data_IF_548736700718
#
_entry.id   IF_548736700718
#
_cell.length_a   1.000
_cell.length_b   1.000
_cell.length_c   1.000
_cell.angle_alpha   90.00
_cell.angle_beta   90.00
_cell.angle_gamma   90.00
#
_symmetry.space_group_name_H-M   'P 1'
#
loop_
_entity.id
_entity.type
_entity.pdbx_description
1 polymer ?
#
# COMPACT_ATOMS: atom_id res chain seq x y z
N UNK A 1 -182.01 -55.31 41.16
CA UNK A 1 -182.13 -55.91 39.65
C UNK A 1 -181.69 -54.96 38.58
N UNK A 2 -180.72 -55.14 38.04
CA UNK A 2 -179.63 -56.75 38.15
C UNK A 2 -178.09 -56.23 37.54
N UNK A 3 -177.23 -57.51 37.82
CA UNK A 3 -176.56 -57.97 37.07
C UNK A 3 -175.21 -57.41 36.27
N UNK A 4 -173.91 -57.61 36.65
CA UNK A 4 -172.81 -58.99 36.50
C UNK A 4 -172.37 -58.46 35.17
N UNK A 5 -170.93 -58.38 34.54
CA UNK A 5 -170.04 -59.34 34.48
C UNK A 5 -168.81 -58.51 34.17
N UNK A 6 -167.79 -58.07 34.47
CA UNK A 6 -166.75 -58.96 33.35
C UNK A 6 -165.35 -58.05 34.41
N UNK A 7 -165.22 -58.48 35.44
CA UNK A 7 -163.59 -58.70 36.67
C UNK A 7 -162.97 -59.84 35.69
N UNK A 8 -162.22 -59.98 34.46
CA UNK A 8 -161.34 -61.12 34.49
C UNK A 8 -160.36 -60.72 33.00
N UNK A 9 -160.54 -59.77 32.42
CA UNK A 9 -159.60 -59.56 31.36
C UNK A 9 -158.19 -58.74 31.44
N UNK A 10 -158.53 -57.71 32.50
CA UNK A 10 -156.98 -56.85 32.58
C UNK A 10 -155.27 -57.15 33.48
N UNK A 11 -155.87 -58.91 34.07
CA UNK A 11 -155.11 -59.35 34.48
C UNK A 11 -153.73 -59.86 33.57
N UNK A 12 -153.85 -60.15 33.06
CA UNK A 12 -152.99 -60.80 31.46
C UNK A 12 -152.69 -59.94 30.42
N UNK A 13 -153.31 -58.84 30.47
CA UNK A 13 -152.60 -57.60 29.27
C UNK A 13 -151.42 -56.95 30.61
N UNK A 14 -151.75 -56.69 31.56
CA UNK A 14 -150.44 -56.34 32.90
C UNK A 14 -149.27 -57.43 32.93
N UNK A 15 -149.86 -58.64 33.23
CA UNK A 15 -148.89 -59.70 33.18
C UNK A 15 -147.23 -59.60 31.50
N UNK A 16 -148.17 -59.75 30.73
CA UNK A 16 -147.58 -59.08 29.29
C UNK A 16 -147.13 -57.73 29.20
N UNK A 17 -147.49 -56.97 29.69
CA UNK A 17 -147.03 -55.67 29.51
C UNK A 17 -145.61 -55.69 30.44
N UNK A 18 -145.65 -56.20 31.72
CA UNK A 18 -144.97 -56.10 32.85
C UNK A 18 -143.54 -57.42 32.10
N UNK A 19 -143.64 -58.00 31.34
CA UNK A 19 -143.22 -59.10 30.82
C UNK A 19 -142.23 -58.31 29.54
N UNK A 20 -143.26 -57.83 28.58
CA UNK A 20 -142.87 -56.66 27.71
C UNK A 20 -141.76 -55.29 28.13
N UNK A 21 -142.08 -55.02 29.28
CA UNK A 21 -141.02 -53.93 30.10
C UNK A 21 -139.95 -53.93 30.56
N UNK A 22 -140.12 -55.25 31.06
CA UNK A 22 -138.97 -56.31 31.64
C UNK A 22 -137.68 -56.88 30.46
N UNK A 23 -138.39 -57.50 29.02
CA UNK A 23 -137.93 -58.09 28.11
C UNK A 23 -137.33 -56.52 27.56
N UNK A 24 -137.48 -54.97 27.70
CA UNK A 24 -137.12 -53.89 27.04
C UNK A 24 -136.28 -53.32 27.85
N UNK A 25 -136.44 -53.58 29.46
CA UNK A 25 -135.21 -52.73 30.20
C UNK A 25 -134.05 -54.18 29.78
N UNK A 26 -134.28 -55.26 29.54
CA UNK A 26 -132.74 -56.41 29.96
C UNK A 26 -132.56 -56.11 28.04
N UNK A 27 -133.10 -55.51 27.11
CA UNK A 27 -132.72 -55.04 25.84
C UNK A 27 -131.51 -53.86 26.08
N UNK A 28 -132.43 -52.73 26.52
CA UNK A 28 -131.54 -51.63 26.86
C UNK A 28 -130.29 -51.88 27.55
N UNK A 29 -130.39 -52.43 28.70
CA UNK A 29 -129.17 -52.62 29.64
C UNK A 29 -128.25 -53.74 28.45
N UNK A 30 -128.54 -54.60 28.08
CA UNK A 30 -127.43 -55.23 26.77
C UNK A 30 -126.89 -54.47 25.70
N UNK A 31 -127.83 -53.41 25.63
CA UNK A 31 -127.19 -52.24 24.52
C UNK A 31 -126.39 -51.27 24.97
N UNK A 32 -126.83 -50.68 26.20
CA UNK A 32 -125.74 -49.90 26.90
C UNK A 32 -124.52 -50.58 27.64
N UNK A 33 -124.27 -51.79 27.93
CA UNK A 33 -123.24 -53.00 28.12
C UNK A 33 -122.33 -53.02 27.08
N UNK A 34 -122.98 -53.33 25.61
CA UNK A 34 -122.42 -53.47 24.88
C UNK A 34 -121.43 -51.96 23.93
N UNK A 35 -121.89 -51.15 24.04
CA UNK A 35 -121.89 -49.63 24.10
C UNK A 35 -120.90 -49.28 24.86
N UNK A 36 -120.78 -49.74 25.96
CA UNK A 36 -119.68 -49.20 27.28
C UNK A 36 -118.13 -50.31 26.97
N UNK A 37 -118.74 -51.53 26.61
CA UNK A 37 -117.72 -52.99 25.67
C UNK A 37 -117.07 -52.22 24.70
N UNK A 38 -117.87 -51.44 23.55
CA UNK A 38 -117.31 -50.90 22.27
C UNK A 38 -116.58 -50.00 22.63
N UNK A 39 -116.80 -48.92 23.40
CA UNK A 39 -116.36 -47.64 23.69
C UNK A 39 -114.72 -48.03 24.43
N UNK A 40 -115.48 -49.46 25.58
CA UNK A 40 -113.87 -49.50 26.12
C UNK A 40 -112.78 -50.05 24.97
N UNK A 41 -113.63 -51.05 24.68
CA UNK A 41 -112.52 -51.57 23.39
C UNK A 41 -111.57 -50.80 22.46
N UNK A 42 -112.55 -49.58 21.49
CA UNK A 42 -112.44 -48.24 21.12
C UNK A 42 -111.26 -47.93 21.49
N UNK A 43 -111.18 -47.60 23.18
CA UNK A 43 -110.25 -46.73 23.55
C UNK A 43 -109.00 -47.48 23.92
N UNK A 44 -109.50 -49.03 23.93
CA UNK A 44 -108.01 -49.86 23.95
C UNK A 44 -107.49 -49.81 22.47
N UNK A 45 -107.96 -49.64 21.73
CA UNK A 45 -107.52 -50.27 19.78
C UNK A 45 -106.70 -48.56 19.96
N UNK A 46 -107.32 -47.49 20.05
CA UNK A 46 -106.75 -46.14 20.19
C UNK A 46 -105.09 -46.03 21.23
N UNK A 47 -105.05 -46.68 22.13
CA UNK A 47 -104.03 -46.67 22.72
C UNK A 47 -103.03 -47.51 22.56
N UNK A 48 -103.50 -48.64 22.05
CA UNK A 48 -102.77 -49.76 21.29
C UNK A 48 -102.02 -48.54 20.01
N UNK A 49 -102.50 -47.92 19.29
CA UNK A 49 -101.98 -47.49 17.98
C UNK A 49 -101.21 -46.44 18.16
N UNK A 50 -101.67 -45.62 19.31
CA UNK A 50 -100.95 -44.45 19.92
C UNK A 50 -99.43 -45.08 20.57
N UNK A 51 -99.50 -46.00 21.19
CA UNK A 51 -98.01 -46.76 21.51
C UNK A 51 -97.96 -47.13 20.65
N UNK A 52 -98.27 -48.01 20.17
CA UNK A 52 -97.00 -47.95 18.39
C UNK A 52 -96.88 -46.68 18.05
N UNK A 53 -97.46 -46.66 16.99
CA UNK A 53 -97.56 -44.92 17.12
C UNK A 53 -96.06 -44.22 17.90
N UNK A 54 -95.72 -43.71 18.97
CA UNK A 54 -95.28 -43.19 19.82
C UNK A 54 -93.93 -44.15 19.96
N UNK A 55 -93.73 -45.50 20.22
CA UNK A 55 -92.78 -46.30 19.56
C UNK A 55 -91.47 -46.17 18.32
N UNK A 56 -92.80 -45.89 17.22
CA UNK A 56 -92.02 -46.41 15.82
C UNK A 56 -91.82 -45.07 15.78
N UNK A 57 -92.19 -43.85 16.28
CA UNK A 57 -91.60 -42.23 16.00
C UNK A 57 -90.31 -42.10 17.10
N UNK A 58 -90.18 -42.80 18.05
CA UNK A 58 -89.26 -42.39 19.10
C UNK A 58 -88.12 -43.51 18.43
N UNK A 59 -87.99 -44.32 17.61
CA UNK A 59 -87.25 -45.36 16.89
C UNK A 59 -86.31 -44.83 16.06
N UNK A 60 -87.70 -44.00 15.13
CA UNK A 60 -87.40 -43.08 14.17
C UNK A 60 -86.37 -41.61 14.43
N UNK A 61 -86.52 -41.25 15.28
CA UNK A 61 -86.15 -40.13 16.04
C UNK A 61 -84.87 -40.48 16.23
N UNK A 62 -84.50 -41.85 17.43
CA UNK A 62 -82.97 -42.56 17.63
C UNK A 62 -82.76 -43.14 16.86
N UNK A 63 -83.07 -43.33 15.80
CA UNK A 63 -82.32 -43.54 14.37
C UNK A 63 -81.57 -42.81 13.49
N UNK A 64 -82.27 -41.84 13.49
CA UNK A 64 -81.96 -40.52 12.83
C UNK A 64 -81.21 -39.41 13.60
N UNK A 65 -80.83 -39.74 14.68
CA UNK A 65 -79.83 -38.89 15.87
C UNK A 65 -78.89 -40.00 15.60
N UNK A 66 -79.22 -41.35 15.59
CA UNK A 66 -77.64 -42.17 15.77
C UNK A 66 -77.34 -41.93 13.97
N UNK A 67 -77.97 -42.28 13.39
CA UNK A 67 -77.31 -41.73 11.51
C UNK A 67 -76.74 -40.37 11.81
N UNK A 68 -76.94 -39.64 12.43
CA UNK A 68 -76.63 -37.99 12.05
C UNK A 68 -75.13 -37.99 13.16
N UNK A 69 -75.04 -38.88 14.14
CA UNK A 69 -73.91 -38.88 14.96
C UNK A 69 -73.00 -39.47 14.35
N UNK A 70 -73.18 -40.22 13.58
CA UNK A 70 -72.10 -41.96 12.39
C UNK A 70 -71.59 -41.12 11.43
N UNK A 71 -72.40 -40.09 11.18
CA UNK A 71 -71.98 -39.03 9.79
C UNK A 71 -71.00 -37.95 10.62
N UNK A 72 -71.53 -37.49 11.69
CA UNK A 72 -70.73 -36.65 12.07
C UNK A 72 -68.75 -37.37 12.36
N UNK A 73 -69.29 -38.41 13.43
CA UNK A 73 -68.15 -39.05 13.83
C UNK A 73 -67.28 -39.45 12.12
N UNK A 74 -67.30 -39.54 11.55
CA UNK A 74 -67.32 -39.91 9.54
C UNK A 74 -66.21 -38.68 9.71
N UNK A 75 -67.00 -37.64 9.84
CA UNK A 75 -66.60 -36.18 9.27
C UNK A 75 -65.51 -35.81 9.94
N UNK A 76 -65.76 -36.03 11.26
CA UNK A 76 -64.78 -35.16 12.44
C UNK A 76 -63.73 -36.46 12.11
N UNK A 77 -63.35 -37.95 12.09
CA UNK A 77 -62.63 -38.79 11.77
C UNK A 77 -61.63 -37.80 10.30
N UNK A 78 -62.18 -37.50 9.35
CA UNK A 78 -61.97 -37.55 8.25
C UNK A 78 -60.97 -35.93 8.28
N UNK A 79 -61.58 -35.25 8.60
CA UNK A 79 -61.08 -33.76 8.78
C UNK A 79 -59.95 -33.83 10.26
N UNK A 80 -59.98 -35.26 10.64
CA UNK A 80 -58.31 -35.16 11.39
C UNK A 80 -57.44 -36.10 11.06
N UNK A 81 -57.59 -37.03 10.32
CA UNK A 81 -56.68 -37.39 9.24
C UNK A 81 -56.37 -36.04 8.39
N UNK A 82 -56.74 -35.47 7.57
CA UNK A 82 -56.66 -34.38 7.02
C UNK A 82 -55.52 -33.35 7.61
N UNK A 83 -55.98 -33.01 9.04
CA UNK A 83 -55.21 -31.83 9.83
C UNK A 83 -53.61 -33.22 10.31
N UNK A 84 -53.81 -34.13 10.78
CA UNK A 84 -53.02 -34.88 10.89
C UNK A 84 -51.72 -34.69 9.65
N UNK A 85 -52.10 -35.23 8.70
CA UNK A 85 -51.42 -34.88 7.26
C UNK A 85 -50.89 -33.85 7.02
N UNK A 86 -51.45 -32.58 7.26
CA UNK A 86 -50.90 -31.17 6.93
C UNK A 86 -49.76 -30.49 8.07
N UNK A 87 -50.02 -31.15 9.23
CA UNK A 87 -49.19 -31.28 10.54
C UNK A 87 -47.86 -32.06 10.26
N UNK A 88 -48.06 -32.71 9.50
CA UNK A 88 -46.98 -34.00 8.87
C UNK A 88 -46.14 -32.54 8.20
N UNK A 89 -46.54 -33.01 7.08
CA UNK A 89 -46.17 -31.71 5.78
C UNK A 89 -45.45 -30.56 6.38
N UNK A 90 -46.39 -29.74 7.10
CA UNK A 90 -45.69 -28.77 7.84
C UNK A 90 -44.44 -28.87 8.21
N UNK A 91 -44.40 -29.61 9.46
CA UNK A 91 -42.87 -30.50 9.95
C UNK A 91 -41.79 -30.93 9.17
N UNK A 92 -41.88 -31.42 7.77
CA UNK A 92 -41.45 -31.52 6.76
C UNK A 92 -40.39 -30.78 6.41
N UNK A 93 -41.47 -30.00 5.56
CA UNK A 93 -41.34 -28.31 5.42
C UNK A 93 -40.94 -27.53 6.37
N UNK A 94 -40.85 -27.20 7.39
CA UNK A 94 -39.80 -26.89 8.22
C UNK A 94 -38.50 -27.26 8.65
N UNK A 95 -38.37 -28.33 8.84
CA UNK A 95 -37.13 -29.19 8.84
C UNK A 95 -36.17 -28.94 7.44
N UNK A 96 -37.01 -29.04 6.19
CA UNK A 96 -36.12 -28.58 4.92
C UNK A 96 -36.08 -26.89 4.75
N UNK A 97 -36.73 -26.44 4.81
CA UNK A 97 -36.34 -24.88 5.43
C UNK A 97 -34.53 -24.45 6.59
N UNK A 98 -35.04 -25.12 7.21
CA UNK A 98 -34.06 -24.94 8.48
C UNK A 98 -32.61 -25.63 7.76
N UNK A 99 -32.82 -26.72 7.24
CA UNK A 99 -31.81 -27.12 6.68
C UNK A 99 -31.01 -26.23 5.45
N UNK A 100 -32.24 -25.90 4.45
CA UNK A 100 -31.45 -24.70 3.68
C UNK A 100 -31.09 -23.17 3.93
N UNK A 101 -31.51 -23.26 5.37
CA UNK A 101 -30.88 -22.02 6.04
C UNK A 101 -29.26 -22.10 6.25
N UNK A 102 -29.64 -23.44 6.73
CA UNK A 102 -28.02 -23.42 7.58
C UNK A 102 -26.98 -24.02 6.06
N UNK A 103 -27.46 -24.53 5.28
CA UNK A 103 -26.57 -24.69 3.52
C UNK A 103 -26.34 -23.38 3.33
N UNK A 104 -27.55 -22.40 3.27
CA UNK A 104 -27.00 -20.75 2.83
C UNK A 104 -25.94 -19.97 3.63
N UNK A 105 -26.36 -20.10 5.03
CA UNK A 105 -25.25 -19.47 6.07
C UNK A 105 -23.48 -20.46 5.68
N UNK A 106 -23.60 -21.57 5.60
CA UNK A 106 -22.81 -22.03 4.98
C UNK A 106 -22.06 -21.81 4.19
N UNK A 107 -22.61 -21.32 2.72
CA UNK A 107 -22.45 -20.67 1.63
C UNK A 107 -21.74 -19.58 1.72
N UNK A 108 -22.23 -18.60 2.40
CA UNK A 108 -22.23 -17.23 2.48
C UNK A 108 -20.86 -17.06 4.08
N UNK A 109 -20.54 -17.80 4.11
CA UNK A 109 -19.12 -17.71 5.07
C UNK A 109 -18.11 -18.34 3.99
N UNK A 110 -18.25 -19.59 3.00
CA UNK A 110 -17.26 -20.22 2.19
C UNK A 110 -16.76 -18.62 1.19
N UNK A 111 -18.13 -18.19 0.53
CA UNK A 111 -17.31 -16.60 -0.14
C UNK A 111 -17.08 -15.79 0.36
N UNK A 112 -17.19 -15.31 2.00
CA UNK A 112 -16.40 -14.16 2.89
C UNK A 112 -14.74 -14.85 2.65
N UNK A 113 -14.58 -16.12 3.05
CA UNK A 113 -13.71 -16.40 3.11
C UNK A 113 -12.90 -16.78 1.58
N UNK A 114 -13.50 -16.70 0.56
CA UNK A 114 -12.84 -16.84 -0.61
C UNK A 114 -12.61 -15.75 -1.03
N UNK A 115 -13.59 -14.60 -0.92
CA UNK A 115 -13.26 -12.91 -1.13
C UNK A 115 -12.08 -12.47 -0.44
N UNK A 116 -12.06 -12.78 0.85
CA UNK A 116 -10.60 -12.65 1.84
C UNK A 116 -9.41 -13.05 0.87
N UNK A 117 -9.51 -14.37 0.30
CA UNK A 117 -8.34 -15.03 -0.24
C UNK A 117 -8.16 -14.40 -1.09
N UNK A 118 -8.84 -14.19 -1.86
CA UNK A 118 -9.30 -13.37 -3.55
C UNK A 118 -8.09 -11.89 -3.07
N UNK A 119 -8.69 -11.06 -2.35
CA UNK A 119 -8.20 -9.50 -1.76
C UNK A 119 -6.77 -10.19 -1.43
N UNK A 120 -6.36 -11.10 -0.43
CA UNK A 120 -4.79 -10.97 -0.39
C UNK A 120 -4.26 -11.75 -1.75
N UNK A 121 -5.04 -12.40 -2.85
CA UNK A 121 -4.03 -12.99 -3.45
C UNK A 121 -3.54 -11.66 -4.50
N UNK A 122 -4.93 -10.69 -4.80
CA UNK A 122 -4.49 -9.56 -5.10
C UNK A 122 -3.22 -8.58 -4.90
N UNK A 123 -3.15 -8.19 -3.84
CA UNK A 123 -2.06 -7.48 -2.79
C UNK A 123 -0.62 -8.19 -3.23
N UNK A 124 -0.69 -9.37 -3.00
CA UNK A 124 0.35 -10.26 -3.57
C UNK A 124 0.97 -9.83 -4.73
N UNK A 125 -0.19 -10.09 -6.20
CA UNK A 125 0.20 -9.77 -7.04
C UNK A 125 0.73 -8.28 -7.47
N UNK A 126 -0.40 -7.32 -6.48
CA UNK A 126 0.40 -5.96 -7.18
C UNK A 126 2.05 -5.78 -6.41
N UNK A 127 1.79 -6.17 -5.39
CA UNK A 127 3.80 -6.48 -4.84
C UNK A 127 4.36 -6.94 -5.64
N UNK A 128 4.02 -7.66 -6.43
CA UNK A 128 4.70 -8.48 -7.39
C UNK A 128 5.23 -7.90 -8.66
N UNK A 129 4.47 -6.95 -9.13
CA UNK A 129 4.36 -5.68 -10.12
C UNK A 129 5.45 -5.20 -9.47
N UNK A 130 5.12 -4.64 -8.43
CA UNK A 130 5.90 -3.45 -7.73
C UNK A 130 7.77 -4.12 -7.58
N UNK A 131 7.68 -5.15 -6.99
CA UNK A 131 9.15 -5.79 -7.18
C UNK A 131 9.90 -6.15 -8.70
N UNK A 132 8.90 -6.18 -9.86
CA UNK A 132 9.37 -6.05 -11.31
C UNK A 132 9.67 -5.29 -11.82
N UNK A 133 8.73 -3.73 -11.41
CA UNK A 133 9.46 -2.50 -11.36
C UNK A 133 10.77 -2.04 -10.75
N UNK A 134 11.10 -2.54 -9.66
CA UNK A 134 11.89 -2.18 -9.19
C UNK A 134 13.50 -2.79 -9.77
N UNK A 135 12.96 -4.65 -10.09
CA UNK A 135 13.87 -4.74 -10.52
C UNK A 135 14.23 -4.32 -12.00
N UNK A 136 13.49 -3.86 -12.61
CA UNK A 136 14.03 -2.91 -14.17
C UNK A 136 14.64 -1.86 -14.07
N UNK A 137 14.30 -1.04 -13.06
CA UNK A 137 15.03 0.17 -12.34
C UNK A 137 16.58 -0.07 -11.81
N UNK A 138 16.67 -1.06 -11.37
CA UNK A 138 17.93 -1.46 -10.57
C UNK A 138 18.64 -2.52 -12.19
N UNK A 139 17.80 -2.72 -12.51
CA UNK A 139 18.71 -3.23 -14.23
C UNK A 139 19.43 -2.09 -15.57
N UNK A 140 18.42 -1.07 -15.01
CA UNK A 140 18.75 0.22 -16.52
C UNK A 140 19.86 0.94 -15.39
N UNK A 141 19.97 0.68 -13.92
CA UNK A 141 21.20 1.54 -13.30
C UNK A 141 22.52 0.37 -13.68
N UNK A 142 22.44 -0.65 -13.42
CA UNK A 142 23.69 -1.52 -13.74
C UNK A 142 24.35 -0.98 -15.20
N UNK A 143 23.24 -1.08 -16.44
CA UNK A 143 23.51 -1.10 -17.61
C UNK A 143 24.12 0.36 -18.10
N UNK A 144 23.64 1.72 -17.29
CA UNK A 144 23.99 2.81 -17.06
C UNK A 144 25.61 2.44 -16.40
N UNK A 145 25.69 1.93 -15.47
CA UNK A 145 26.94 2.19 -14.45
C UNK A 145 27.88 1.43 -15.86
N UNK A 146 27.59 0.39 -16.32
CA UNK A 146 28.69 -0.57 -17.11
C UNK A 146 29.07 0.42 -18.49
N UNK A 147 28.36 0.77 -18.87
CA UNK A 147 28.48 1.90 -19.75
C UNK A 147 29.12 3.25 -19.61
N UNK A 148 29.22 3.43 -18.13
CA UNK A 148 30.22 4.59 -17.61
C UNK A 148 31.46 3.70 -17.67
N UNK A 149 31.47 2.87 -17.15
CA UNK A 149 32.94 2.17 -16.57
C UNK A 149 33.33 1.74 -18.08
N UNK A 150 32.83 1.31 -19.00
CA UNK A 150 33.42 0.79 -20.39
C UNK A 150 33.86 2.19 -21.37
N UNK A 151 33.26 3.40 -20.77
CA UNK A 151 33.98 4.51 -21.58
C UNK A 151 34.76 4.84 -20.58
N UNK A 152 34.85 5.05 -19.23
CA UNK A 152 36.08 5.41 -18.36
C UNK A 152 37.59 4.82 -18.70
N UNK A 153 36.96 3.45 -18.85
CA UNK A 153 38.18 2.47 -19.25
C UNK A 153 39.11 2.89 -20.75
N UNK A 154 38.06 2.84 -21.58
CA UNK A 154 38.62 3.19 -22.77
C UNK A 154 39.15 4.89 -22.85
N UNK A 155 38.56 5.67 -21.94
CA UNK A 155 39.47 6.95 -22.11
C UNK A 155 41.17 6.57 -21.28
N UNK A 156 40.30 6.16 -20.03
CA UNK A 156 42.19 5.20 -19.49
C UNK A 156 42.97 4.86 -20.12
N UNK A 157 42.96 3.78 -21.16
CA UNK A 157 43.60 3.72 -22.33
C UNK A 157 43.67 4.86 -23.13
N UNK A 158 43.25 5.59 -23.59
CA UNK A 158 43.38 6.74 -24.52
C UNK A 158 44.96 7.06 -24.11
N UNK A 159 44.67 8.09 -22.82
CA UNK A 159 45.21 8.79 -22.05
C UNK A 159 47.04 7.92 -21.43
N UNK A 160 46.80 6.66 -21.38
CA UNK A 160 47.69 6.06 -21.22
C UNK A 160 49.01 5.53 -22.52
N UNK A 161 48.18 5.36 -23.46
CA UNK A 161 48.69 5.41 -24.80
C UNK A 161 49.29 6.82 -25.31
N UNK A 162 48.95 8.11 -24.49
CA UNK A 162 48.90 9.46 -25.19
C UNK A 162 50.05 9.85 -23.88
N UNK A 163 50.22 9.12 -22.86
CA UNK A 163 51.48 9.36 -21.94
C UNK A 163 52.56 8.66 -22.66
N UNK A 164 52.41 7.52 -23.36
CA UNK A 164 53.67 7.03 -23.65
C UNK A 164 54.37 7.71 -24.83
N UNK A 165 53.41 7.96 -25.56
CA UNK A 165 53.54 8.77 -27.41
C UNK A 165 54.05 10.36 -26.35
N UNK A 166 53.87 11.03 -25.35
CA UNK A 166 54.76 12.05 -24.96
C UNK A 166 56.15 11.81 -24.41
N UNK A 167 56.38 10.49 -23.31
CA UNK A 167 57.45 10.39 -23.11
C UNK A 167 58.38 10.02 -24.41
N UNK A 168 58.00 9.25 -25.26
CA UNK A 168 58.93 9.08 -26.55
C UNK A 168 59.20 10.30 -26.82
N UNK A 169 58.44 11.11 -27.13
CA UNK A 169 58.82 12.56 -27.63
C UNK A 169 59.36 13.46 -26.82
N UNK A 170 59.30 13.86 -25.43
CA UNK A 170 60.37 13.93 -24.59
C UNK A 170 61.67 13.58 -24.50
N UNK A 171 62.28 11.99 -24.75
CA UNK A 171 63.13 11.40 -24.63
C UNK A 171 63.59 11.99 -25.81
N UNK A 172 62.99 12.26 -27.11
CA UNK A 172 63.78 12.43 -28.10
C UNK A 172 64.08 13.75 -28.45
N UNK A 173 63.39 14.86 -28.10
CA UNK A 173 63.60 15.79 -27.84
C UNK A 173 65.15 16.57 -26.86
N UNK A 174 65.10 15.68 -25.88
CA UNK A 174 66.37 15.58 -24.97
C UNK A 174 67.49 15.23 -25.64
N UNK A 175 67.36 14.14 -26.37
CA UNK A 175 68.10 13.42 -27.18
C UNK A 175 68.78 14.59 -28.14
N UNK A 176 67.93 15.28 -28.69
CA UNK A 176 68.39 16.26 -29.88
C UNK A 176 69.02 17.41 -29.32
N UNK A 177 68.39 18.05 -27.83
CA UNK A 177 69.03 19.09 -27.25
C UNK A 177 70.07 18.74 -27.05
N UNK A 178 70.83 17.63 -26.47
CA UNK A 178 71.86 17.36 -25.90
C UNK A 178 73.21 17.79 -27.07
N UNK A 179 72.94 16.75 -28.39
CA UNK A 179 73.55 17.24 -29.54
C UNK A 179 73.23 18.41 -29.80
N UNK A 180 72.90 19.05 -30.07
CA UNK A 180 72.82 20.50 -30.65
C UNK A 180 73.69 21.67 -29.77
N UNK A 181 73.48 20.90 -27.96
CA UNK A 181 74.14 21.37 -27.00
C UNK A 181 75.48 20.93 -27.60
N UNK A 182 76.01 19.76 -28.00
CA UNK A 182 77.34 19.51 -28.30
C UNK A 182 78.07 20.55 -29.45
N UNK A 183 77.38 20.49 -30.33
CA UNK A 183 77.42 21.32 -31.63
C UNK A 183 78.03 22.47 -31.57
N UNK A 184 77.06 23.66 -30.45
CA UNK A 184 76.95 24.84 -29.82
C UNK A 184 78.57 24.87 -29.07
N UNK A 185 79.06 24.03 -28.10
CA UNK A 185 80.05 24.03 -27.79
C UNK A 185 81.29 23.66 -28.72
N UNK A 186 81.17 23.08 -29.68
CA UNK A 186 82.23 23.12 -30.62
C UNK A 186 82.75 24.07 -31.34
N UNK A 187 81.17 24.24 -32.65
CA UNK A 187 81.50 26.22 -32.90
C UNK A 187 82.13 26.91 -31.93
N UNK A 188 81.75 27.21 -31.16
CA UNK A 188 82.35 28.12 -29.46
C UNK A 188 83.83 27.94 -29.72
N UNK A 189 84.24 26.84 -29.52
CA UNK A 189 85.97 26.01 -29.43
C UNK A 189 86.34 27.07 -30.66
N UNK A 190 85.92 26.30 -32.01
CA UNK A 190 86.40 26.75 -33.58
C UNK A 190 86.20 28.53 -33.50
N UNK A 191 85.10 29.19 -33.03
CA UNK A 191 85.35 30.39 -32.92
C UNK A 191 86.76 31.51 -32.11
N UNK A 192 86.54 30.70 -31.19
CA UNK A 192 87.88 30.46 -30.39
C UNK A 192 89.09 30.83 -30.77
N UNK A 193 89.07 29.85 -31.11
CA UNK A 193 90.26 29.37 -32.10
C UNK A 193 91.03 30.37 -32.97
N UNK A 194 89.90 30.83 -34.24
CA UNK A 194 89.57 31.28 -35.43
C UNK A 194 90.28 33.22 -34.34
N UNK A 195 89.29 33.66 -33.98
CA UNK A 195 89.45 35.01 -32.94
C UNK A 195 91.01 34.72 -32.14
N UNK A 196 91.85 33.82 -31.84
CA UNK A 196 92.92 33.41 -31.56
C UNK A 196 94.06 33.46 -32.32
N UNK A 197 93.61 32.93 -33.07
CA UNK A 197 94.75 33.06 -34.85
C UNK A 197 94.14 34.20 -35.38
N UNK A 198 93.28 35.01 -36.08
CA UNK A 198 93.51 36.52 -35.91
C UNK A 198 94.01 37.78 -35.06
N UNK A 199 93.65 37.02 -34.26
CA UNK A 199 94.71 38.35 -33.41
C UNK A 199 96.11 38.33 -33.20
N UNK A 200 96.40 36.86 -33.16
CA UNK A 200 98.15 36.84 -33.82
C UNK A 200 98.47 37.06 -35.21
N UNK A 201 98.04 37.04 -35.91
CA UNK A 201 97.80 37.81 -37.28
C UNK A 201 98.07 38.93 -37.11
N UNK A 202 97.48 39.87 -36.62
CA UNK A 202 97.08 41.19 -36.26
C UNK A 202 98.34 41.33 -35.50
N UNK A 203 98.36 40.75 -34.91
CA UNK A 203 99.90 41.64 -34.10
C UNK A 203 101.39 41.27 -34.50
N UNK A 204 101.41 39.74 -35.40
CA UNK A 204 102.32 40.02 -36.63
C UNK A 204 102.34 41.15 -37.81
N UNK A 205 101.33 41.65 -38.38
CA UNK A 205 101.01 42.48 -38.94
C UNK A 205 101.26 43.80 -38.75
N UNK A 206 100.80 43.90 -37.15
CA UNK A 206 101.29 45.91 -36.30
C UNK A 206 103.04 45.43 -36.06
N UNK A 207 103.34 44.18 -36.08
CA UNK A 207 105.19 44.44 -35.70
C UNK A 207 105.66 44.13 -36.94
N UNK A 208 105.30 44.16 -37.88
CA UNK A 208 105.42 44.13 -39.51
C UNK A 208 105.48 45.43 -39.81
N UNK A 209 104.57 46.06 -39.49
CA UNK A 209 103.99 47.63 -39.89
C UNK A 209 105.07 48.66 -38.62
N UNK A 210 104.95 48.73 -37.78
CA UNK A 210 106.19 48.81 -36.67
C UNK A 210 107.65 48.87 -37.48
N UNK A 211 107.73 47.87 -37.99
CA UNK A 211 109.42 47.40 -38.62
C UNK A 211 109.26 48.90 -39.54
N UNK A 212 108.77 49.44 -40.45
CA UNK A 212 108.60 50.18 -42.08
C UNK A 212 107.89 51.54 -41.34
N UNK A 213 108.39 52.51 -40.73
CA UNK A 213 108.28 53.92 -41.50
C UNK A 213 106.80 54.29 -40.96
N UNK A 214 106.75 55.57 -40.37
CA UNK A 214 106.06 56.48 -40.31
C UNK A 214 104.58 56.16 -39.78
N UNK A 215 104.08 57.38 -38.74
CA UNK A 215 103.09 58.06 -38.02
C UNK A 215 101.46 57.76 -39.07
N UNK A 216 100.44 57.68 -38.36
CA UNK A 216 99.63 58.89 -38.04
C UNK A 216 98.17 58.23 -36.88
N UNK A 217 97.48 59.13 -36.77
CA UNK A 217 96.92 59.00 -35.66
C UNK A 217 95.09 58.54 -36.41
N UNK A 218 94.33 57.70 -35.33
CA UNK A 218 93.12 58.19 -35.52
C UNK A 218 92.36 57.78 -34.24
N UNK A 219 91.90 59.03 -33.13
CA UNK A 219 91.19 58.31 -31.82
C UNK A 219 89.68 58.63 -31.99
N UNK A 220 89.45 58.23 -32.73
CA UNK A 220 87.71 58.78 -32.96
C UNK A 220 86.91 57.97 -33.10
N UNK A 221 87.42 56.56 -33.22
CA UNK A 221 86.09 55.23 -33.66
C UNK A 221 86.13 54.18 -32.00
N UNK A 222 86.95 54.96 -31.27
CA UNK A 222 86.43 54.05 -29.93
C UNK A 222 85.29 54.39 -29.39
N UNK A 223 85.27 55.85 -29.22
CA UNK A 223 83.96 56.70 -28.62
C UNK A 223 82.26 56.47 -29.28
N UNK A 224 82.87 56.02 -30.35
CA UNK A 224 81.36 55.65 -31.48
C UNK A 224 80.99 54.84 -31.37
N UNK A 225 82.07 53.38 -30.94
CA UNK A 225 81.35 52.07 -31.18
C UNK A 225 80.81 52.07 -29.06
N UNK A 226 81.67 52.51 -28.07
CA UNK A 226 81.18 52.49 -27.07
C UNK A 226 79.96 53.05 -26.46
N UNK A 227 79.42 54.37 -27.25
CA UNK A 227 77.99 55.48 -27.64
C UNK A 227 77.26 54.28 -28.06
N UNK A 228 77.37 53.42 -29.28
CA UNK A 228 76.55 52.52 -29.42
C UNK A 228 75.83 51.23 -28.77
N UNK A 229 77.53 50.63 -28.07
CA UNK A 229 77.32 49.96 -27.17
C UNK A 229 76.10 49.95 -26.04
N UNK A 230 76.65 51.33 -25.64
CA UNK A 230 75.40 52.15 -24.36
C UNK A 230 74.24 52.04 -24.73
N UNK A 231 74.09 52.86 -25.85
CA UNK A 231 72.29 52.58 -26.57
C UNK A 231 71.85 51.67 -26.73
N UNK A 232 72.57 50.70 -27.07
CA UNK A 232 72.06 49.49 -27.01
C UNK A 232 71.56 48.63 -25.54
N UNK A 233 72.55 49.01 -24.88
CA UNK A 233 71.90 48.69 -23.15
C UNK A 233 71.02 49.39 -22.61
N UNK A 234 71.06 50.59 -23.22
CA UNK A 234 70.05 51.57 -22.84
C UNK A 234 68.62 50.85 -23.05
N UNK A 235 68.93 50.70 -24.63
CA UNK A 235 67.42 50.41 -25.25
C UNK A 235 67.31 48.41 -24.66
N UNK A 236 67.89 47.61 -24.42
CA UNK A 236 67.36 46.87 -23.78
C UNK A 236 67.15 46.80 -21.96
N UNK A 237 67.51 47.68 -21.28
CA UNK A 237 66.95 48.02 -20.04
C UNK A 237 65.77 48.54 -20.41
N UNK A 238 65.41 49.53 -20.72
CA UNK A 238 63.89 49.93 -21.59
C UNK A 238 63.11 49.15 -21.58
N UNK A 239 63.49 48.37 -22.74
CA UNK A 239 62.78 47.08 -23.18
C UNK A 239 62.40 46.07 -22.02
N UNK A 240 63.60 45.84 -21.01
CA UNK A 240 62.65 45.05 -19.49
C UNK A 240 62.35 45.92 -19.15
N UNK A 241 62.43 46.86 -18.67
CA UNK A 241 61.69 48.05 -18.11
C UNK A 241 60.30 47.87 -18.11
N UNK A 242 59.97 48.19 -20.05
CA UNK A 242 58.41 48.31 -20.01
C UNK A 242 58.05 46.38 -19.90
N UNK A 243 58.06 45.81 -20.28
CA UNK A 243 58.15 44.62 -20.12
C UNK A 243 57.78 44.38 -18.40
N UNK A 244 58.30 44.50 -17.51
CA UNK A 244 58.10 44.98 -16.05
C UNK A 244 57.15 45.55 -15.71
N UNK A 245 56.99 46.82 -16.19
CA UNK A 245 55.71 47.55 -16.28
C UNK A 245 54.46 47.06 -16.09
N UNK A 246 54.57 46.52 -17.52
CA UNK A 246 53.39 45.44 -18.44
C UNK A 246 52.92 44.67 -17.42
N UNK A 247 53.85 43.83 -16.77
CA UNK A 247 53.51 43.01 -16.26
C UNK A 247 52.89 43.53 -14.35
N UNK A 248 53.62 44.43 -13.95
CA UNK A 248 53.01 45.12 -13.06
C UNK A 248 51.16 45.68 -12.89
N UNK A 249 51.51 46.18 -13.98
CA UNK A 249 50.33 47.13 -14.22
C UNK A 249 49.06 45.43 -14.54
N UNK A 250 49.75 44.37 -15.09
CA UNK A 250 48.46 43.60 -15.22
C UNK A 250 48.30 42.37 -14.01
N UNK A 251 49.55 42.88 -12.71
CA UNK A 251 49.09 42.22 -11.86
C UNK A 251 48.08 43.31 -10.68
N UNK A 252 48.23 44.63 -10.97
CA UNK A 252 47.12 45.39 -10.30
C UNK A 252 46.21 45.36 -10.71
N UNK A 253 45.87 45.21 -12.29
CA UNK A 253 44.46 45.06 -12.67
C UNK A 253 43.78 43.50 -12.07
N UNK A 254 44.94 42.74 -12.16
CA UNK A 254 44.10 41.36 -11.21
C UNK A 254 43.59 41.70 -9.72
N UNK A 255 44.65 42.44 -9.40
CA UNK A 255 44.09 42.40 -7.77
C UNK A 255 43.09 43.18 -7.81
N UNK A 256 43.12 44.17 -8.22
CA UNK A 256 41.81 45.50 -8.84
C UNK A 256 40.58 44.42 -8.89
N UNK A 257 40.62 43.96 -9.40
CA UNK A 257 39.51 42.96 -10.08
C UNK A 257 38.90 41.87 -9.11
N UNK A 258 40.31 41.25 -8.26
CA UNK A 258 39.66 40.60 -6.93
C UNK A 258 39.20 41.62 -5.73
N UNK A 259 39.80 42.61 -5.78
CA UNK A 259 39.01 43.62 -4.58
C UNK A 259 37.65 44.60 -5.03
N UNK A 260 37.53 44.50 -6.56
CA UNK A 260 36.31 45.16 -6.68
C UNK A 260 35.35 43.92 -7.17
N UNK A 261 35.54 42.81 -6.94
CA UNK A 261 35.16 41.85 -7.06
C UNK A 261 33.36 42.04 -5.89
N UNK A 262 32.52 41.83 -6.02
CA UNK A 262 31.43 42.11 -5.18
C UNK A 262 31.27 41.35 -3.58
N UNK A 263 32.17 41.66 -2.69
CA UNK A 263 32.16 40.32 -1.75
C UNK A 263 30.95 41.86 -0.97
N UNK A 264 29.60 40.79 -1.41
CA UNK A 264 27.98 41.64 -0.84
C UNK A 264 28.14 41.19 1.01
N UNK A 265 28.63 42.18 1.37
CA UNK A 265 29.13 42.22 3.33
C UNK A 265 27.47 42.61 3.61
N UNK A 266 26.44 43.05 2.62
CA UNK A 266 25.90 43.44 3.27
C UNK A 266 24.54 42.99 3.61
N UNK A 267 24.39 41.57 3.82
CA UNK A 267 23.83 40.67 4.04
C UNK A 267 24.27 39.98 5.36
N UNK A 268 23.10 40.43 6.36
CA UNK A 268 23.43 39.53 8.25
C UNK A 268 23.27 38.11 8.14
N UNK A 269 23.56 37.26 7.05
CA UNK A 269 23.93 36.20 6.90
C UNK A 269 24.77 35.26 6.32
N UNK A 270 25.46 36.04 5.64
CA UNK A 270 26.61 35.34 5.34
C UNK A 270 27.86 34.29 6.06
N UNK A 271 27.32 34.80 6.95
CA UNK A 271 28.49 34.02 8.09
C UNK A 271 27.37 32.54 9.13
N UNK A 272 26.40 32.48 8.72
CA UNK A 272 25.60 31.42 9.06
C UNK A 272 25.27 30.81 8.01
N UNK A 273 25.86 30.67 6.72
CA UNK A 273 25.65 29.96 5.43
C UNK A 273 26.87 29.13 5.56
N UNK A 274 28.31 29.37 5.65
CA UNK A 274 29.22 28.55 6.20
C UNK A 274 29.37 27.41 7.34
N UNK A 275 29.16 28.25 8.33
CA UNK A 275 28.68 27.56 9.75
C UNK A 275 27.34 26.13 9.78
N UNK A 276 26.40 26.70 8.92
CA UNK A 276 25.46 25.33 8.45
C UNK A 276 25.20 24.28 7.60
N UNK A 277 26.71 24.03 6.87
CA UNK A 277 26.97 23.35 5.89
C UNK A 277 28.05 22.18 5.77
N UNK A 278 27.67 21.30 7.10
CA UNK A 278 28.12 19.84 7.12
C UNK A 278 27.37 19.62 8.39
N UNK A 279 26.12 18.60 8.71
CA UNK A 279 26.50 17.72 9.64
C UNK A 279 27.59 17.31 10.36
N UNK A 280 27.75 17.25 11.85
CA UNK A 280 29.13 16.63 12.28
C UNK A 280 29.35 15.13 11.47
N UNK A 281 30.33 14.80 11.33
CA UNK A 281 30.19 13.53 10.27
C UNK A 281 29.40 12.57 11.47
N UNK A 282 28.59 11.55 11.43
CA UNK A 282 27.88 10.99 11.78
C UNK A 282 29.00 9.42 12.44
N UNK A 283 29.08 9.19 13.69
CA UNK A 283 29.57 8.15 14.00
C UNK A 283 29.05 6.82 13.82
N UNK A 284 29.79 5.87 13.36
CA UNK A 284 29.15 4.76 12.88
C UNK A 284 29.65 3.41 13.72
N UNK A 285 29.23 3.21 14.19
CA UNK A 285 30.46 1.67 15.02
C UNK A 285 29.53 0.32 13.93
N UNK A 286 30.46 -0.22 13.51
CA UNK A 286 30.82 -1.02 12.71
C UNK A 286 30.92 -2.55 13.35
N UNK A 287 30.38 -2.37 14.75
CA UNK A 287 30.79 -3.46 15.76
C UNK A 287 29.25 -4.52 15.33
N UNK A 288 28.56 -2.97 15.66
CA UNK A 288 26.88 -3.49 16.57
C UNK A 288 26.39 -2.48 15.16
N UNK A 289 26.40 -1.95 13.90
CA UNK A 289 25.67 -1.44 12.86
C UNK A 289 24.76 -0.47 13.62
N UNK A 290 24.86 0.40 15.23
CA UNK A 290 24.37 1.16 15.29
C UNK A 290 25.16 2.61 15.20
N UNK A 291 24.29 3.94 14.70
CA UNK A 291 24.11 5.45 14.10
C UNK A 291 24.50 6.36 15.58
N UNK A 292 25.31 6.80 15.81
CA UNK A 292 25.21 8.00 16.60
C UNK A 292 25.32 7.20 18.26
N UNK A 293 25.10 6.34 18.62
CA UNK A 293 25.14 5.97 20.12
C UNK A 293 27.08 6.25 20.47
N UNK A 294 27.53 5.33 19.98
CA UNK A 294 29.50 5.18 20.59
C UNK A 294 30.29 5.06 19.40
N UNK A 295 31.38 5.18 19.41
CA UNK A 295 32.41 5.25 18.82
C UNK A 295 32.89 4.15 18.64
N UNK A 296 33.74 3.08 17.32
CA UNK A 296 34.04 2.17 17.10
C UNK A 296 34.93 1.13 18.72
N UNK A 297 35.70 2.22 19.00
CA UNK A 297 36.46 2.42 20.41
C UNK A 297 35.96 2.32 21.35
N UNK A 298 34.42 2.59 21.89
CA UNK A 298 33.94 2.26 22.88
C UNK A 298 32.75 1.28 22.81
N UNK A 299 32.88 0.49 22.00
CA UNK A 299 32.06 -0.43 21.76
C UNK A 299 31.14 -1.29 22.76
N UNK A 300 30.48 -1.71 23.47
CA UNK A 300 30.31 -2.34 24.54
C UNK A 300 30.35 -3.69 24.35
N UNK A 301 30.06 -4.21 23.06
CA UNK A 301 30.46 -5.51 22.27
C UNK A 301 32.04 -6.03 22.70
N UNK A 302 32.87 -4.70 22.33
CA UNK A 302 34.12 -4.89 22.23
C UNK A 302 34.83 -5.18 23.55
N UNK A 303 34.35 -4.18 24.46
CA UNK A 303 34.55 -4.29 26.08
C UNK A 303 34.52 -5.70 26.59
N UNK A 304 33.66 -6.72 26.03
CA UNK A 304 32.98 -7.62 26.17
C UNK A 304 33.55 -9.10 26.33
N UNK A 305 34.29 -8.98 25.28
CA UNK A 305 35.38 -9.67 24.85
C UNK A 305 36.75 -10.24 25.29
N UNK A 306 37.62 -9.14 25.75
CA UNK A 306 38.59 -9.67 26.58
C UNK A 306 39.27 -8.82 27.38
N UNK A 307 38.62 -9.05 28.66
CA UNK A 307 39.63 -9.00 29.93
C UNK A 307 39.45 -9.18 31.16
N UNK A 308 39.76 -10.43 30.77
CA UNK A 308 40.19 -11.01 32.23
C UNK A 308 41.08 -10.70 33.09
N UNK A 309 41.16 -9.90 33.96
CA UNK A 309 42.24 -9.28 35.01
C UNK A 309 42.45 -7.99 35.04
N UNK A 310 41.40 -6.99 35.29
CA UNK A 310 41.96 -5.71 35.93
C UNK A 310 40.74 -4.68 36.55
N UNK A 311 41.40 -4.37 37.54
CA UNK A 311 40.03 -3.63 38.74
C UNK A 311 39.76 -2.81 38.06
N UNK A 312 38.08 -1.95 38.03
CA UNK A 312 37.52 -0.92 36.87
C UNK A 312 38.14 0.58 36.78
N UNK A 313 38.82 0.71 35.92
CA UNK A 313 38.77 2.21 36.25
C UNK A 313 37.88 3.00 36.49
N UNK A 314 37.85 4.31 37.36
CA UNK A 314 37.03 4.79 38.26
C UNK A 314 36.02 5.93 37.17
N UNK A 315 34.41 5.61 37.62
CA UNK A 315 33.76 6.23 37.16
C UNK A 315 34.02 7.72 37.05
N UNK A 316 34.55 8.52 36.17
CA UNK A 316 34.64 9.73 36.28
C UNK A 316 34.87 10.32 34.63
N UNK A 317 34.05 10.44 33.73
CA UNK A 317 33.86 10.70 32.86
C UNK A 317 32.33 11.26 32.30
N UNK A 318 31.66 11.51 33.33
CA UNK A 318 30.11 12.13 33.26
C UNK A 318 29.99 13.41 31.80
N UNK A 319 30.56 13.35 30.65
CA UNK A 319 29.64 13.92 29.94
C UNK A 319 28.55 13.71 29.56
N UNK A 320 27.60 13.51 30.66
CA UNK A 320 26.11 13.42 29.59
C UNK A 320 26.02 15.16 29.42
N UNK A 321 26.50 14.94 28.22
CA UNK A 321 25.71 15.76 27.39
C UNK A 321 24.79 15.45 26.62
N UNK A 322 23.52 15.44 27.26
CA UNK A 322 22.41 14.83 26.40
C UNK A 322 22.29 15.30 24.62
N UNK A 323 22.78 14.15 24.03
CA UNK A 323 22.93 14.67 22.64
C UNK A 323 21.50 14.91 21.84
N UNK A 324 22.14 15.89 21.46
CA UNK A 324 20.21 16.50 20.87
C UNK A 324 20.64 16.27 19.41
N UNK A 325 20.10 14.86 19.34
CA UNK A 325 19.87 13.94 17.47
C UNK A 325 19.12 15.26 16.58
N UNK A 326 19.86 15.82 15.67
CA UNK A 326 19.26 16.33 14.87
C UNK A 326 18.04 16.26 14.81
N UNK A 327 16.78 16.95 14.65
CA UNK A 327 15.36 16.48 14.13
C UNK A 327 15.96 15.44 12.92
N UNK A 328 14.66 14.46 12.37
CA UNK A 328 14.69 13.98 11.40
C UNK A 328 14.00 14.24 10.07
N UNK A 329 14.64 14.82 9.27
CA UNK A 329 14.39 15.52 8.05
C UNK A 329 13.13 15.02 7.35
N UNK A 330 12.17 16.04 7.22
CA UNK A 330 10.62 15.51 6.61
C UNK A 330 10.72 15.04 5.62
N UNK A 331 10.33 14.39 5.02
CA UNK A 331 10.16 13.17 4.41
C UNK A 331 8.79 12.85 3.63
N UNK A 332 9.14 12.98 2.52
CA UNK A 332 6.86 12.87 1.79
C UNK A 332 7.26 11.53 0.94
N UNK A 333 6.62 10.57 1.90
CA UNK A 333 6.24 9.10 1.19
C UNK A 333 5.10 9.33 -0.24
N UNK A 334 4.64 10.46 -0.63
CA UNK A 334 3.77 10.87 -1.92
C UNK A 334 4.61 10.98 -2.79
N UNK A 335 5.71 11.73 -2.87
CA UNK A 335 6.76 12.29 -3.60
C UNK A 335 7.77 11.93 -3.45
N UNK A 336 8.63 11.40 -2.26
CA UNK A 336 9.82 10.86 -2.40
C UNK A 336 10.87 11.83 -2.38
N UNK A 337 10.56 13.00 -1.72
CA UNK A 337 11.53 14.07 -1.61
C UNK A 337 11.64 14.32 -0.18
N UNK A 338 12.68 14.90 0.09
CA UNK A 338 12.99 15.35 1.56
C UNK A 338 13.11 16.76 1.19
N UNK A 339 12.32 17.16 2.35
CA UNK A 339 11.84 18.59 2.53
C UNK A 339 10.57 18.91 2.95
N UNK A 340 9.56 18.46 3.20
CA UNK A 340 8.37 18.76 3.65
C UNK A 340 7.56 16.97 3.52
N UNK A 341 6.80 17.00 4.68
CA UNK A 341 6.06 15.75 5.35
C UNK A 341 4.76 15.77 4.30
N UNK A 342 4.34 14.03 3.72
CA UNK A 342 3.24 13.57 2.98
C UNK A 342 2.15 14.79 3.03
N UNK A 343 1.36 15.24 4.23
CA UNK A 343 0.41 16.36 4.44
C UNK A 343 0.42 17.49 4.27
N UNK A 344 1.70 17.89 3.53
CA UNK A 344 2.67 19.09 2.94
C UNK A 344 2.24 19.27 1.37
N UNK A 345 2.59 17.92 0.94
CA UNK A 345 2.34 17.27 -0.34
C UNK A 345 1.15 18.14 -1.61
N UNK A 346 1.76 18.61 -2.40
CA UNK A 346 0.73 19.30 -3.49
C UNK A 346 0.37 18.17 -4.46
N UNK A 347 -0.80 17.54 -4.06
CA UNK A 347 -1.09 16.41 -4.79
C UNK A 347 -2.01 16.31 -5.75
N UNK A 348 -1.28 17.31 -6.89
CA UNK A 348 -2.08 18.26 -7.89
C UNK A 348 -0.98 17.84 -9.47
N UNK A 349 -0.85 16.77 -10.20
CA UNK A 349 -0.67 16.21 -11.62
C UNK A 349 -0.22 15.15 -12.09
N UNK A 350 -0.75 14.13 -11.88
CA UNK A 350 -0.99 13.09 -12.33
C UNK A 350 -0.92 13.36 -14.06
N UNK A 351 -0.11 13.15 -15.06
CA UNK A 351 -0.10 12.70 -16.81
C UNK A 351 1.16 11.85 -16.72
#
# INVERSE_FOLDING_TARGET
MGNFVAGKQNIGVLQQLAVWQNTKLVLDYTDLLTNILADHVSQSVILFVYRKYSRICHFGVQFLDDSLLEGQKKSHNELQDKLEKAQEKERNLQEETSKLAEQLSQLQLKNEELQKSLQQKQSLLEKGNEFDTQLAEYQKVIDEMDDSASAKSKLLEQLQNRVVELEAALHKANEAQKTANQETKELRRQLESLESEKTREILTLKTQMNGAGSRSGKGDELESLDTETSLAKINFLNSIIADMQQKNDALKAKVQTLETMPMDFTKPHAFDVLTKRKPAPRLFCDICDEFDQHETEDCPIQASEDRDYSPPPSEANNNEKERKLPAPRKYCDSCEVFGHDTSECADDETF
#
